data_IF_930381956387
#
_entry.id   IF_930381956387
#
_cell.length_a   1.000
_cell.length_b   1.000
_cell.length_c   1.000
_cell.angle_alpha   90.00
_cell.angle_beta   90.00
_cell.angle_gamma   90.00
#
_symmetry.space_group_name_H-M   'P 1'
#
loop_
_entity.id
_entity.type
_entity.pdbx_description
1 polymer ?
#
# COMPACT_ATOMS: atom_id res chain seq x y z
N UNK A 1 -4.51 7.75 16.22
CA UNK A 1 -5.77 7.64 15.19
C UNK A 1 -5.64 6.37 14.83
N UNK A 2 -6.69 5.47 14.23
CA UNK A 2 -6.70 4.30 13.98
C UNK A 2 -7.42 3.93 12.89
N UNK A 3 -7.13 2.76 12.00
CA UNK A 3 -7.61 2.78 10.37
C UNK A 3 -6.97 2.35 9.44
N UNK A 4 -7.45 2.78 8.17
CA UNK A 4 -7.07 2.23 7.14
C UNK A 4 -6.00 3.06 6.26
N UNK A 5 -5.11 2.36 5.43
CA UNK A 5 -4.17 3.97 4.24
C UNK A 5 -4.29 3.11 3.38
N UNK A 6 -3.57 3.85 2.45
CA UNK A 6 -3.21 3.61 1.23
C UNK A 6 -1.87 4.82 0.61
N UNK A 7 -0.59 3.37 0.22
CA UNK A 7 0.44 4.18 0.07
C UNK A 7 0.52 4.09 -1.45
N UNK A 8 0.53 4.99 -2.18
CA UNK A 8 1.38 5.28 -3.48
C UNK A 8 2.47 5.53 -3.73
N UNK A 9 3.07 4.64 -4.50
CA UNK A 9 4.45 4.47 -4.50
C UNK A 9 4.99 4.41 -6.08
N UNK A 10 5.60 5.46 -6.61
CA UNK A 10 6.50 5.20 -8.13
C UNK A 10 7.70 4.35 -8.10
N UNK A 11 7.24 3.31 -9.20
CA UNK A 11 8.50 1.88 -9.31
C UNK A 11 9.22 2.33 -10.50
N UNK A 12 10.71 1.61 -10.31
CA UNK A 12 10.92 1.72 -11.92
C UNK A 12 10.99 0.08 -12.08
N UNK A 13 11.34 -0.42 -13.37
CA UNK A 13 11.00 -1.73 -13.54
C UNK A 13 12.10 -2.13 -12.50
N UNK A 14 12.21 -3.41 -11.87
CA UNK A 14 12.78 -4.21 -11.13
C UNK A 14 12.41 -5.29 -10.88
N UNK A 15 13.55 -5.98 -10.13
CA UNK A 15 12.88 -7.68 -9.80
C UNK A 15 13.50 -7.52 -8.27
N UNK A 16 12.09 -8.20 -7.11
CA UNK A 16 12.61 -7.22 -5.99
C UNK A 16 12.26 -8.85 -5.01
N UNK A 17 12.80 -9.89 -4.62
CA UNK A 17 12.68 -10.31 -3.09
C UNK A 17 11.86 -10.29 -2.43
N UNK A 18 10.55 -10.67 -2.15
CA UNK A 18 9.69 -10.20 -1.48
C UNK A 18 9.28 -11.35 -0.39
N UNK A 19 9.96 -11.35 1.30
CA UNK A 19 10.42 -12.19 1.92
C UNK A 19 9.55 -14.03 1.62
N UNK A 20 8.63 -14.02 2.02
CA UNK A 20 8.12 -15.65 1.61
C UNK A 20 7.35 -15.66 0.39
N UNK A 21 7.36 -14.95 0.03
CA UNK A 21 6.48 -14.89 -1.86
C UNK A 21 7.84 -15.29 -2.66
N UNK A 22 8.72 -14.82 -2.46
CA UNK A 22 9.89 -15.40 -3.50
C UNK A 22 10.37 -14.11 -4.36
N UNK A 23 10.92 -13.95 -4.88
CA UNK A 23 10.95 -12.65 -6.68
C UNK A 23 9.99 -12.66 -6.90
N UNK A 24 9.64 -11.18 -7.17
CA UNK A 24 8.52 -10.90 -7.94
C UNK A 24 9.10 -9.42 -8.92
N UNK A 25 9.09 -9.52 -10.24
CA UNK A 25 8.97 -8.24 -10.94
C UNK A 25 7.64 -7.57 -11.00
N UNK A 26 8.38 -6.01 -11.00
CA UNK A 26 7.76 -5.21 -10.99
C UNK A 26 8.34 -4.14 -12.05
N UNK A 27 6.85 -3.67 -12.78
CA UNK A 27 6.64 -2.91 -13.73
C UNK A 27 6.78 -1.22 -13.87
N UNK A 28 7.66 -0.82 -14.74
CA UNK A 28 7.58 0.62 -14.36
C UNK A 28 5.89 1.04 -14.28
N UNK A 29 5.54 2.11 -13.30
CA UNK A 29 4.92 2.76 -12.82
C UNK A 29 4.07 2.98 -11.51
N UNK A 30 3.44 3.00 -11.33
CA UNK A 30 2.61 3.28 -9.66
C UNK A 30 2.11 2.19 -9.43
N UNK A 31 1.94 1.81 -7.74
CA UNK A 31 1.76 0.90 -6.77
C UNK A 31 1.07 1.45 -6.11
N UNK A 32 -0.38 1.15 -5.88
CA UNK A 32 -1.17 1.57 -4.51
C UNK A 32 -1.20 0.49 -4.06
N UNK A 33 -0.52 0.22 -2.28
CA UNK A 33 -0.37 -0.47 -1.33
C UNK A 33 -1.68 -0.12 -0.84
N UNK A 34 -2.57 -1.14 0.22
CA UNK A 34 -3.73 -0.93 1.14
C UNK A 34 -3.24 -1.72 2.17
N UNK A 35 -3.49 -0.88 3.74
CA UNK A 35 -3.40 -1.83 4.54
C UNK A 35 -3.73 -1.20 5.77
N UNK A 36 -3.77 -1.77 7.07
CA UNK A 36 -4.71 -1.32 8.21
C UNK A 36 -3.72 -1.22 9.55
N UNK A 37 -3.70 0.19 10.48
CA UNK A 37 -3.34 0.14 11.41
C UNK A 37 -4.46 0.52 12.89
N UNK A 38 -4.85 -0.57 13.36
CA UNK A 38 -5.81 -0.75 14.65
C UNK A 38 -4.99 0.11 15.95
N UNK A 39 -3.71 0.35 15.91
CA UNK A 39 -3.20 0.92 17.20
C UNK A 39 -3.23 2.03 16.72
N UNK A 40 -2.36 2.43 16.03
CA UNK A 40 -1.88 3.95 15.76
C UNK A 40 -1.39 4.04 14.28
N UNK A 41 -2.16 4.51 13.23
CA UNK A 41 -2.06 5.09 11.96
C UNK A 41 -0.58 6.08 11.84
N UNK A 42 -0.52 6.95 12.48
CA UNK A 42 0.75 7.62 12.98
C UNK A 42 1.97 6.82 13.40
N UNK A 43 1.95 5.68 13.94
CA UNK A 43 3.30 4.65 14.04
C UNK A 43 3.16 3.75 12.92
N UNK A 44 2.08 3.59 12.12
CA UNK A 44 2.55 2.33 11.28
C UNK A 44 3.09 2.96 10.08
N UNK A 45 1.83 4.18 9.55
CA UNK A 45 2.52 4.80 8.45
C UNK A 45 4.24 5.63 8.80
N UNK A 46 4.44 6.20 9.91
CA UNK A 46 5.67 6.50 10.72
C UNK A 46 6.99 5.50 10.38
N UNK A 47 6.57 4.23 10.14
CA UNK A 47 7.14 2.90 10.53
C UNK A 47 7.44 2.95 8.83
N UNK A 48 6.68 2.92 7.47
CA UNK A 48 6.90 3.15 6.03
C UNK A 48 7.70 3.81 5.62
N UNK A 49 7.70 5.33 6.23
CA UNK A 49 8.21 6.23 5.83
C UNK A 49 9.86 5.88 6.18
N UNK A 50 10.47 5.19 7.34
CA UNK A 50 11.59 4.82 7.48
C UNK A 50 12.41 4.15 6.72
N UNK A 51 13.27 4.82 6.27
CA UNK A 51 14.56 3.88 5.13
C UNK A 51 15.47 2.52 5.71
N UNK A 52 16.01 3.10 7.09
CA UNK A 52 16.58 2.40 7.71
C UNK A 52 15.58 1.42 8.73
N UNK A 53 15.15 0.33 8.53
CA UNK A 53 14.29 -0.76 9.63
C UNK A 53 14.73 -2.24 9.10
N UNK A 54 13.95 -2.78 9.89
CA UNK A 54 14.25 -4.55 9.98
C UNK A 54 13.10 -4.95 9.18
N UNK A 55 13.08 -4.87 7.72
CA UNK A 55 11.52 -5.68 6.62
C UNK A 55 11.00 -7.11 7.45
N UNK A 56 9.69 -6.68 7.75
CA UNK A 56 9.05 -7.21 8.52
C UNK A 56 7.53 -7.71 7.29
N UNK A 57 7.25 -6.67 6.82
CA UNK A 57 6.37 -7.06 6.18
C UNK A 57 6.75 -6.95 4.15
N UNK A 58 5.19 -7.76 3.58
CA UNK A 58 5.70 -7.42 1.99
C UNK A 58 6.60 -6.06 1.45
N UNK A 59 5.43 -4.93 1.69
CA UNK A 59 5.56 -3.65 1.47
C UNK A 59 6.91 -3.15 1.79
N UNK A 60 7.67 -3.31 2.99
CA UNK A 60 9.00 -2.96 3.70
C UNK A 60 9.97 -3.53 2.37
N UNK A 61 9.81 -4.28 1.82
CA UNK A 61 10.27 -4.52 0.41
C UNK A 61 10.73 -4.67 -0.81
N UNK A 62 9.45 -3.82 -1.08
CA UNK A 62 8.83 -2.99 -2.08
C UNK A 62 9.36 -1.65 -2.20
N UNK A 63 9.11 -1.15 -0.84
CA UNK A 63 9.55 0.74 -0.37
C UNK A 63 11.27 0.62 -0.40
N UNK A 64 11.97 -0.64 -0.54
CA UNK A 64 13.34 -0.69 -0.77
C UNK A 64 14.03 0.24 -2.13
N UNK A 65 13.17 -0.02 -3.16
CA UNK A 65 12.98 -0.15 -4.46
C UNK A 65 12.02 0.83 -5.60
N UNK A 66 11.23 1.58 -4.48
CA UNK A 66 9.89 2.36 -4.80
C UNK A 66 10.11 3.84 -4.24
N UNK A 67 9.26 4.84 -4.26
CA UNK A 67 9.41 5.97 -4.06
C UNK A 67 8.07 6.57 -3.77
N UNK A 68 7.88 6.90 -2.43
CA UNK A 68 6.29 7.25 -1.75
C UNK A 68 6.45 8.27 -2.41
N UNK A 69 5.46 8.58 -3.04
CA UNK A 69 4.78 9.92 -3.97
C UNK A 69 3.71 10.20 -2.78
N UNK A 70 2.40 9.60 -2.51
CA UNK A 70 1.32 10.36 -1.74
C UNK A 70 1.15 8.88 -0.58
N UNK A 71 0.39 9.43 0.57
CA UNK A 71 -0.20 8.41 1.45
C UNK A 71 -1.73 9.00 1.73
N UNK A 72 -2.57 8.43 1.29
CA UNK A 72 -4.03 8.37 2.09
C UNK A 72 -4.25 7.72 2.97
N UNK A 73 -5.06 8.14 4.17
CA UNK A 73 -5.91 7.14 5.18
C UNK A 73 -7.57 7.62 5.43
N UNK A 74 -8.21 6.42 6.36
CA UNK A 74 -9.79 6.51 6.90
C UNK A 74 -9.14 6.19 7.82
N UNK A 75 -9.72 7.24 8.99
CA UNK A 75 -9.79 6.83 10.52
C UNK A 75 -10.79 5.65 10.56
N UNK A 76 -10.95 4.85 11.37
CA UNK A 76 -12.43 3.80 12.03
C UNK A 76 -11.34 2.91 12.99
N UNK A 77 -12.86 2.74 13.56
CA UNK A 77 -12.82 1.56 14.58
C UNK A 77 -12.80 0.07 13.88
N UNK A 78 -13.20 0.20 12.84
CA UNK A 78 -13.62 -1.00 12.31
C UNK A 78 -11.97 -1.62 11.29
N UNK A 79 -11.73 -2.74 11.02
CA UNK A 79 -10.87 -3.32 10.43
C UNK A 79 -11.10 -3.20 8.47
N UNK A 80 -11.41 -2.13 7.63
CA UNK A 80 -11.89 -1.86 6.35
C UNK A 80 -10.82 -2.22 5.44
N UNK A 81 -9.74 -2.83 5.65
CA UNK A 81 -8.37 -2.75 4.82
C UNK A 81 -8.58 -3.69 3.65
N UNK A 82 -9.60 -4.83 3.64
CA UNK A 82 -10.04 -6.02 2.43
C UNK A 82 -11.22 -5.53 2.28
N UNK A 83 -12.22 -4.73 2.59
CA UNK A 83 -12.95 -4.23 1.75
C UNK A 83 -12.46 -2.39 0.66
N UNK A 84 -11.68 -1.92 0.99
CA UNK A 84 -10.93 -1.08 0.36
C UNK A 84 -10.09 -1.67 -0.52
N UNK A 85 -9.16 -3.06 -0.10
CA UNK A 85 -8.17 -3.88 -1.13
C UNK A 85 -9.32 -4.47 -2.39
N UNK A 86 -10.23 -4.59 -2.12
CA UNK A 86 -11.51 -5.28 -3.15
C UNK A 86 -11.93 -3.70 -4.19
N UNK A 87 -12.35 -3.06 -3.73
CA UNK A 87 -12.47 -1.83 -4.59
C UNK A 87 -11.32 -1.60 -5.62
N UNK A 88 -9.93 -1.76 -4.72
CA UNK A 88 -8.58 -1.36 -5.68
C UNK A 88 -8.44 -2.59 -7.00
N UNK A 89 -8.87 -3.82 -6.40
CA UNK A 89 -8.88 -5.01 -6.98
C UNK A 89 -9.46 -5.40 -8.55
N UNK A 90 -10.68 -4.95 -7.84
CA UNK A 90 -11.97 -4.57 -9.30
C UNK A 90 -11.20 -3.81 -10.87
N UNK A 91 -10.74 -2.51 -9.92
CA UNK A 91 -10.35 -1.41 -11.35
C UNK A 91 -8.97 -2.02 -11.45
N UNK A 92 -7.67 -2.39 -11.05
CA UNK A 92 -6.24 -2.52 -10.95
C UNK A 92 -5.94 -4.06 -11.16
N UNK A 93 -4.58 -4.17 -11.98
CA UNK A 93 -3.99 -5.19 -11.73
C UNK A 93 -3.37 -5.02 -10.24
N UNK A 94 -3.90 -6.59 -9.48
CA UNK A 94 -3.38 -7.00 -8.49
C UNK A 94 -1.99 -7.78 -8.75
N UNK A 95 -0.96 -7.49 -7.96
CA UNK A 95 0.12 -8.68 -7.33
C UNK A 95 0.05 -9.14 -6.71
N UNK A 96 -0.18 -11.00 -7.08
CA UNK A 96 -0.79 -11.71 -6.54
C UNK A 96 -0.13 -11.95 -4.74
N UNK A 97 -0.92 -12.42 -3.96
CA UNK A 97 -0.40 -12.63 -2.37
C UNK A 97 -0.05 -11.61 -1.84
N UNK A 98 0.22 -10.67 -2.51
CA UNK A 98 1.22 -9.55 -1.50
C UNK A 98 0.40 -8.71 -0.85
N UNK A 99 0.79 -8.47 0.80
CA UNK A 99 0.24 -8.18 1.85
C UNK A 99 -0.85 -8.90 2.39
N UNK A 100 -1.61 -9.78 1.60
CA UNK A 100 -2.73 -11.05 1.94
C UNK A 100 -2.68 -12.00 2.75
N UNK A 101 -1.61 -12.25 3.45
CA UNK A 101 -1.21 -13.31 4.30
C UNK A 101 -2.05 -13.86 5.78
N UNK A 102 -3.09 -12.95 6.05
CA UNK A 102 -3.93 -13.25 7.00
C UNK A 102 -5.31 -12.81 6.69
N UNK A 103 -5.82 -12.77 5.06
CA UNK A 103 -6.55 -12.85 4.87
C UNK A 103 -7.20 -13.54 3.28
N UNK A 104 -8.18 -13.50 3.05
CA UNK A 104 -8.54 -14.48 1.65
C UNK A 104 -8.01 -12.66 0.36
N UNK A 105 -7.96 -11.73 0.49
CA UNK A 105 -7.83 -11.18 -0.65
C UNK A 105 -6.53 -11.40 -1.46
N UNK A 106 -6.94 -11.54 -3.33
CA UNK A 106 -6.09 -11.90 -3.81
C UNK A 106 -4.70 -11.14 -3.38
N UNK A 107 -4.53 -10.16 -3.23
CA UNK A 107 -3.78 -8.86 -2.82
C UNK A 107 -3.41 -7.73 -2.06
N UNK A 108 -2.99 -7.03 -1.45
CA UNK A 108 -3.22 -5.55 -1.31
C UNK A 108 -2.74 -4.92 -1.84
N UNK A 109 -1.60 -4.89 -3.14
CA UNK A 109 -1.15 -4.43 -4.01
C UNK A 109 -1.17 -4.13 -5.51
N UNK A 110 -1.62 -3.06 -5.62
CA UNK A 110 -2.31 -2.65 -7.47
C UNK A 110 -1.36 -1.89 -8.21
N UNK A 111 -1.35 -2.29 -9.28
CA UNK A 111 0.16 -1.48 -10.40
C UNK A 111 -1.60 -0.34 -11.33
N UNK A 112 -0.96 0.52 -11.69
CA UNK A 112 -1.29 1.39 -12.79
C UNK A 112 -0.51 2.32 -12.79
N UNK A 113 -0.37 2.15 -14.87
CA UNK A 113 0.73 3.01 -15.18
C UNK A 113 1.05 4.16 -14.84
N UNK A 114 -0.20 4.90 -14.25
CA UNK A 114 -0.51 6.66 -14.21
C UNK A 114 -1.10 6.91 -12.71
N UNK A 115 -0.32 8.00 -11.93
CA UNK A 115 -0.90 7.90 -10.83
C UNK A 115 -2.18 8.72 -10.24
N UNK A 116 -2.76 9.05 -11.12
CA UNK A 116 -3.94 9.39 -11.02
C UNK A 116 -5.15 8.67 -10.94
N UNK A 117 -5.22 7.78 -11.55
CA UNK A 117 -6.83 6.67 -11.11
C UNK A 117 -6.80 6.14 -9.23
N UNK A 118 -5.41 5.94 -9.22
CA UNK A 118 -4.86 5.57 -8.02
C UNK A 118 -5.59 6.11 -6.87
N UNK A 119 -5.45 7.54 -7.14
CA UNK A 119 -5.53 8.68 -6.02
C UNK A 119 -7.07 9.28 -6.31
N UNK A 120 -7.60 9.37 -7.28
CA UNK A 120 -8.85 9.58 -7.57
C UNK A 120 -9.78 8.82 -6.93
N UNK A 121 -9.34 7.12 -7.10
CA UNK A 121 -9.99 5.72 -6.56
C UNK A 121 -10.01 6.12 -4.57
N UNK A 122 -8.76 6.23 -4.16
CA UNK A 122 -8.33 6.61 -2.67
C UNK A 122 -9.75 7.75 -2.22
N UNK A 123 -9.63 8.97 -2.83
CA UNK A 123 -10.65 10.37 -2.76
C UNK A 123 -11.97 9.74 -3.07
N UNK A 124 -12.46 8.98 -4.23
CA UNK A 124 -13.42 8.06 -4.11
C UNK A 124 -13.95 7.83 -3.01
N UNK A 125 -13.27 6.93 -2.33
CA UNK A 125 -13.24 6.17 -0.59
C UNK A 125 -13.53 6.80 0.53
N UNK A 126 -13.42 8.21 0.32
CA UNK A 126 -13.75 9.10 1.45
C UNK A 126 -12.32 9.25 2.03
N UNK A 127 -10.69 8.86 1.58
CA UNK A 127 -9.99 8.49 2.24
C UNK A 127 -9.13 10.55 1.96
N UNK A 128 -8.40 10.54 3.40
CA UNK A 128 -7.95 11.98 3.22
C UNK A 128 -6.50 11.79 3.16
N UNK A 129 -6.15 12.92 2.46
CA UNK A 129 -4.24 12.55 2.05
C UNK A 129 -3.85 12.91 3.54
N UNK A 130 -2.45 11.99 3.69
CA UNK A 130 -1.73 12.39 4.45
C UNK A 130 -0.62 13.55 4.42
N UNK A 131 -0.54 14.47 5.34
CA UNK A 131 0.35 15.74 5.15
C UNK A 131 1.44 14.93 6.64
N UNK A 132 2.53 14.88 6.21
CA UNK A 132 3.24 14.81 7.47
C UNK A 132 3.25 16.23 8.04
N UNK A 133 2.55 16.13 9.55
CA UNK A 133 3.09 17.39 10.47
C UNK A 133 4.38 17.64 10.13
N UNK A 134 4.55 18.47 9.74
CA UNK A 134 6.20 19.53 10.26
C UNK A 134 6.42 19.14 10.97
#
# INVERSE_FOLDING_TARGET
>A
MKGSYVIIAGMRKARVRVGRIGEIGFKEGYYAYVGSAMNSLEARIGRHLRKNKKLRWHIDYFLKHAEIEKIFYKESEKKEECDIAREFSSIFESIPKFGASDCKCKSHLFYSKEMGPLEELAKKLGMKEWHSKN
#
